data_IF_505762548680
#
_entry.id   IF_505762548680
#
_cell.length_a   1.000
_cell.length_b   1.000
_cell.length_c   1.000
_cell.angle_alpha   90.00
_cell.angle_beta   90.00
_cell.angle_gamma   90.00
#
_symmetry.space_group_name_H-M   'P 1'
#
loop_
_entity.id
_entity.type
_entity.pdbx_description
1 polymer ?
#
# COMPACT_ATOMS: atom_id res chain seq x y z
N UNK A 1 43.22 -5.29 45.99
CA UNK A 1 42.40 -4.45 45.35
C UNK A 1 42.13 -3.16 46.63
N UNK A 2 42.41 -2.14 46.18
CA UNK A 2 42.14 -0.61 46.79
C UNK A 2 40.73 -0.12 46.41
N UNK A 3 40.59 0.54 47.27
CA UNK A 3 39.10 1.23 47.62
C UNK A 3 39.22 2.08 46.00
N UNK A 4 40.25 2.74 45.85
CA UNK A 4 39.59 3.19 44.04
C UNK A 4 39.90 2.53 43.22
N UNK A 5 40.78 1.06 43.10
CA UNK A 5 40.52 0.07 42.49
C UNK A 5 38.87 -0.38 42.16
N UNK A 6 37.99 -0.69 42.96
CA UNK A 6 37.00 -0.99 43.20
C UNK A 6 35.80 0.09 42.71
N UNK A 7 36.24 1.33 42.91
CA UNK A 7 35.35 2.73 42.42
C UNK A 7 35.59 2.78 41.13
N UNK A 8 36.53 2.12 40.22
CA UNK A 8 37.11 2.49 39.12
C UNK A 8 36.19 1.36 38.46
N UNK A 9 36.57 -0.33 38.91
CA UNK A 9 35.73 -1.14 38.28
C UNK A 9 34.18 -1.29 38.18
N UNK A 10 33.55 -0.32 39.17
CA UNK A 10 32.14 -0.15 39.51
C UNK A 10 32.21 0.92 38.53
N UNK A 11 32.78 1.91 37.90
CA UNK A 11 32.28 2.74 36.97
C UNK A 11 32.51 2.46 35.41
N UNK A 12 33.40 1.63 35.38
CA UNK A 12 33.66 0.62 33.66
C UNK A 12 32.49 0.34 33.49
N UNK A 13 32.04 -0.78 34.93
CA UNK A 13 31.10 -1.71 34.24
C UNK A 13 29.35 -0.72 34.59
N UNK A 14 29.16 0.01 35.05
CA UNK A 14 28.09 1.30 34.87
C UNK A 14 28.20 1.63 33.37
N UNK A 15 29.64 2.30 32.69
CA UNK A 15 29.83 2.40 31.21
C UNK A 15 29.26 1.46 30.74
N UNK A 16 29.94 -0.05 30.68
CA UNK A 16 28.78 -1.11 29.62
C UNK A 16 27.83 -1.21 29.71
N UNK A 17 27.30 -1.24 31.06
CA UNK A 17 25.62 -1.23 30.97
C UNK A 17 25.39 -0.21 30.17
N UNK A 18 25.57 0.84 30.43
CA UNK A 18 25.05 2.17 29.94
C UNK A 18 24.86 1.96 28.16
N UNK A 19 25.83 1.36 27.92
CA UNK A 19 26.44 1.49 26.06
C UNK A 19 25.31 -0.23 25.51
N UNK A 20 25.22 -1.12 26.51
CA UNK A 20 24.65 -2.19 26.10
C UNK A 20 22.65 -1.48 26.14
N UNK A 21 22.57 -0.74 27.38
CA UNK A 21 21.04 -0.34 26.87
C UNK A 21 21.33 0.39 25.99
N UNK A 22 21.94 1.24 25.45
CA UNK A 22 21.94 1.93 24.07
C UNK A 22 21.59 1.26 23.15
N UNK A 23 22.38 0.21 22.60
CA UNK A 23 22.51 -1.28 21.89
C UNK A 23 21.48 -1.79 21.40
N UNK A 24 20.95 -1.85 23.15
CA UNK A 24 18.90 -2.60 23.06
C UNK A 24 18.20 -1.91 22.78
N UNK A 25 18.41 -0.45 22.61
CA UNK A 25 17.19 0.42 21.90
C UNK A 25 17.16 0.14 20.66
N UNK A 26 18.49 0.50 20.17
CA UNK A 26 18.47 0.80 18.34
C UNK A 26 18.23 -0.74 18.28
N UNK A 27 18.49 -2.30 18.54
CA UNK A 27 18.10 -3.23 18.24
C UNK A 27 16.46 -3.24 18.51
N UNK A 28 16.11 -2.49 19.22
CA UNK A 28 14.30 -2.51 19.27
C UNK A 28 13.81 -1.90 18.82
N UNK A 29 13.91 -0.80 17.94
CA UNK A 29 13.83 -0.06 16.77
C UNK A 29 14.15 -0.76 15.45
N UNK A 30 14.83 -1.30 15.07
CA UNK A 30 15.98 -2.27 14.15
C UNK A 30 14.29 -3.26 13.96
N UNK A 31 13.90 -4.05 15.40
CA UNK A 31 13.29 -5.36 14.94
C UNK A 31 11.51 -4.62 14.53
N UNK A 32 11.49 -3.22 14.80
CA UNK A 32 10.15 -2.77 15.01
C UNK A 32 10.11 -2.03 13.09
N UNK A 33 11.15 -1.76 12.65
CA UNK A 33 11.02 -1.43 11.23
C UNK A 33 10.99 -2.51 10.38
N UNK A 34 11.74 -4.07 10.79
CA UNK A 34 11.92 -4.78 9.94
C UNK A 34 10.54 -5.89 9.99
N UNK A 35 9.68 -5.72 11.49
CA UNK A 35 8.13 -6.49 11.48
C UNK A 35 6.99 -5.42 10.88
N UNK A 36 7.12 -4.18 10.39
CA UNK A 36 6.37 -3.33 10.04
C UNK A 36 6.71 -3.93 8.45
N UNK A 37 8.00 -3.85 8.08
CA UNK A 37 8.27 -4.22 6.51
C UNK A 37 7.96 -5.97 6.19
N UNK A 38 7.63 -6.25 6.89
CA UNK A 38 7.73 -7.44 6.75
C UNK A 38 5.71 -8.02 6.61
N UNK A 39 5.12 -7.01 7.55
CA UNK A 39 3.53 -7.21 7.09
C UNK A 39 3.57 -6.67 6.13
N UNK A 40 3.95 -5.18 5.61
CA UNK A 40 3.61 -5.00 4.05
C UNK A 40 4.33 -5.66 2.86
N UNK A 41 5.03 -6.53 2.69
CA UNK A 41 5.32 -7.33 1.88
C UNK A 41 4.65 -8.61 2.08
N UNK A 42 3.80 -9.08 3.15
CA UNK A 42 2.53 -10.45 3.51
C UNK A 42 1.86 -9.26 2.79
N UNK A 43 1.50 -8.18 2.74
CA UNK A 43 -0.12 -8.35 2.18
C UNK A 43 0.51 -7.81 0.63
N UNK A 44 1.59 -7.23 0.16
CA UNK A 44 1.79 -7.35 -1.48
C UNK A 44 2.01 -8.89 -1.50
N UNK A 45 2.00 -9.55 -1.08
CA UNK A 45 1.97 -11.47 -1.30
C UNK A 45 0.84 -11.78 -1.52
N UNK A 46 0.17 -11.84 -0.68
CA UNK A 46 -0.99 -12.23 -0.39
C UNK A 46 -2.46 -11.49 -1.62
N UNK A 47 -2.11 -10.08 -1.82
CA UNK A 47 -2.38 -9.39 -3.10
C UNK A 47 -2.64 -10.20 -4.28
N UNK A 48 -1.20 -10.27 -4.65
CA UNK A 48 -0.51 -10.81 -5.81
C UNK A 48 -0.84 -12.21 -6.01
N UNK A 49 -0.85 -12.86 -5.19
CA UNK A 49 -1.76 -14.20 -4.89
C UNK A 49 -3.34 -14.50 -4.81
N UNK A 50 -4.16 -13.25 -4.57
CA UNK A 50 -5.42 -13.49 -4.72
C UNK A 50 -6.05 -12.72 -6.14
N UNK A 51 -4.53 -11.99 -6.98
CA UNK A 51 -4.91 -11.87 -8.24
C UNK A 51 -4.50 -13.42 -9.08
N UNK A 52 -3.68 -13.64 -8.84
CA UNK A 52 -3.14 -14.82 -9.30
C UNK A 52 -4.37 -15.85 -9.35
N UNK A 53 -4.89 -16.31 -7.97
CA UNK A 53 -5.64 -17.56 -7.98
C UNK A 53 -7.43 -17.15 -8.23
N UNK A 54 -7.13 -15.97 -8.69
CA UNK A 54 -8.47 -15.62 -9.35
C UNK A 54 -8.81 -16.10 -10.73
N UNK A 55 -9.27 -17.15 -10.48
CA UNK A 55 -9.22 -17.64 -11.65
C UNK A 55 -10.25 -17.08 -12.68
N UNK A 56 -9.10 -17.35 -14.18
CA UNK A 56 -9.67 -16.99 -15.40
C UNK A 56 -11.36 -17.55 -16.20
N UNK A 57 -11.59 -18.44 -15.15
CA UNK A 57 -13.25 -18.60 -15.18
C UNK A 57 -13.93 -18.42 -14.42
N UNK A 58 -14.29 -17.18 -13.68
CA UNK A 58 -15.19 -16.78 -13.59
C UNK A 58 -15.78 -15.75 -14.46
N UNK A 59 -17.23 -15.76 -14.38
CA UNK A 59 -17.68 -14.38 -15.40
C UNK A 59 -17.39 -13.24 -15.09
N UNK A 60 -16.80 -12.39 -15.33
CA UNK A 60 -16.30 -10.98 -14.89
C UNK A 60 -17.82 -10.13 -14.50
N UNK A 61 -18.16 -10.91 -13.97
CA UNK A 61 -19.93 -9.79 -13.64
C UNK A 61 -19.14 -8.77 -11.96
N UNK A 62 -18.82 -9.16 -11.41
CA UNK A 62 -18.44 -8.52 -9.99
C UNK A 62 -17.29 -7.81 -10.15
N UNK A 63 -16.56 -7.47 -10.60
CA UNK A 63 -15.48 -6.76 -10.95
C UNK A 63 -15.83 -5.73 -12.48
N UNK A 64 -16.30 -6.20 -13.52
CA UNK A 64 -16.96 -5.74 -14.48
C UNK A 64 -17.71 -4.69 -13.74
N UNK A 65 -18.58 -5.03 -13.27
CA UNK A 65 -19.60 -3.77 -12.48
C UNK A 65 -18.82 -2.96 -11.87
N UNK A 66 -18.19 -3.05 -10.91
CA UNK A 66 -16.86 -2.13 -10.26
C UNK A 66 -16.44 -1.10 -11.32
N UNK A 67 -15.99 -1.66 -12.39
CA UNK A 67 -14.98 -1.03 -13.45
C UNK A 67 -16.64 -0.01 -14.48
N UNK A 68 -17.19 -0.67 -14.53
CA UNK A 68 -18.47 -0.16 -15.44
C UNK A 68 -18.63 1.12 -14.71
N UNK A 69 -19.26 0.85 -13.10
CA UNK A 69 -20.01 1.62 -12.20
C UNK A 69 -19.12 3.08 -12.03
N UNK A 70 -17.44 2.98 -12.09
CA UNK A 70 -16.22 3.66 -12.42
C UNK A 70 -16.35 5.22 -13.70
N UNK A 71 -16.79 4.02 -14.72
CA UNK A 71 -16.46 4.96 -15.74
C UNK A 71 -18.24 5.79 -16.01
N UNK A 72 -19.33 4.71 -15.71
CA UNK A 72 -20.52 5.73 -15.33
C UNK A 72 -20.65 6.88 -14.49
N UNK A 73 -19.45 6.80 -13.33
CA UNK A 73 -19.23 7.73 -12.60
C UNK A 73 -18.82 8.89 -12.71
N UNK A 74 -17.67 8.48 -13.69
CA UNK A 74 -16.71 9.58 -14.43
C UNK A 74 -17.47 10.18 -15.88
N UNK A 75 -18.68 9.57 -16.23
CA UNK A 75 -19.01 9.96 -17.28
C UNK A 75 -20.55 10.90 -16.80
N UNK A 76 -20.79 10.65 -15.45
CA UNK A 76 -21.45 11.82 -14.66
C UNK A 76 -21.38 12.88 -14.44
N UNK A 77 -19.99 12.91 -13.72
CA UNK A 77 -19.20 13.85 -13.17
C UNK A 77 -18.69 15.20 -14.81
N UNK A 78 -19.03 13.97 -16.00
CA UNK A 78 -19.21 15.32 -17.12
C UNK A 78 -17.76 14.98 -18.05
N UNK A 79 -17.14 14.02 -18.00
CA UNK A 79 -15.66 13.25 -18.36
C UNK A 79 -15.83 12.61 -19.83
N UNK A 80 -15.56 12.69 -20.59
CA UNK A 80 -15.26 11.16 -21.96
C UNK A 80 -14.65 10.42 -21.36
N UNK A 81 -15.43 9.05 -21.39
CA UNK A 81 -14.99 7.65 -21.06
C UNK A 81 -14.55 6.89 -22.49
N UNK A 82 -15.10 7.08 -23.82
CA UNK A 82 -14.63 7.42 -25.28
C UNK A 82 -13.73 7.03 -25.74
N UNK A 83 -13.48 5.56 -26.11
CA UNK A 83 -11.76 5.00 -26.95
C UNK A 83 -11.67 6.40 -27.86
N UNK A 84 -10.45 7.21 -27.35
CA UNK A 84 -9.94 8.15 -28.47
C UNK A 84 -9.28 9.43 -27.69
N UNK A 85 -8.85 10.30 -28.56
CA UNK A 85 -8.72 12.07 -28.17
C UNK A 85 -9.42 12.68 -27.01
N UNK A 86 -10.55 12.15 -26.71
CA UNK A 86 -11.38 12.91 -25.72
C UNK A 86 -11.46 12.62 -24.53
N UNK A 87 -11.00 11.15 -24.45
CA UNK A 87 -10.80 10.31 -22.78
C UNK A 87 -10.06 11.42 -21.66
N UNK A 88 -11.19 11.57 -21.00
CA UNK A 88 -10.52 11.93 -19.59
C UNK A 88 -10.80 13.83 -19.56
N UNK A 89 -11.28 14.10 -21.25
CA UNK A 89 -11.81 15.75 -21.37
C UNK A 89 -13.20 15.77 -20.49
N UNK A 90 -13.25 17.44 -20.61
CA UNK A 90 -14.69 17.60 -19.88
C UNK A 90 -15.66 17.73 -20.83
N UNK A 91 -17.11 17.31 -21.07
CA UNK A 91 -17.82 16.65 -21.88
C UNK A 91 -18.60 18.76 -22.23
N UNK A 92 -18.50 19.46 -20.93
CA UNK A 92 -19.00 20.74 -21.32
C UNK A 92 -20.65 20.64 -20.83
N UNK A 93 -20.93 19.37 -20.39
CA UNK A 93 -22.83 19.46 -20.75
C UNK A 93 -23.62 18.48 -22.01
N UNK A 94 -22.53 18.25 -22.85
CA UNK A 94 -23.22 17.62 -24.25
C UNK A 94 -22.85 16.00 -24.59
N UNK A 95 -23.74 15.28 -24.69
CA UNK A 95 -24.37 13.92 -24.38
C UNK A 95 -23.59 13.29 -26.01
N UNK A 96 -22.11 12.54 -25.08
CA UNK A 96 -21.37 11.97 -26.63
C UNK A 96 -21.82 10.60 -26.74
N UNK A 97 -22.12 10.07 -27.91
CA UNK A 97 -22.96 9.00 -28.41
C UNK A 97 -21.70 7.59 -27.77
N UNK A 98 -20.49 7.82 -28.72
CA UNK A 98 -19.49 7.12 -28.18
C UNK A 98 -19.61 6.46 -26.57
N UNK A 99 -19.66 7.45 -25.90
CA UNK A 99 -19.67 7.02 -24.43
C UNK A 99 -20.94 6.41 -24.28
N UNK A 100 -22.12 6.80 -24.50
CA UNK A 100 -23.23 5.82 -24.29
C UNK A 100 -22.54 5.01 -24.75
N UNK A 101 -22.68 4.20 -26.20
CA UNK A 101 -21.94 3.34 -26.64
C UNK A 101 -21.43 2.43 -25.75
N UNK A 102 -20.51 2.54 -24.94
CA UNK A 102 -19.67 2.13 -24.44
C UNK A 102 -20.32 1.45 -22.77
N UNK A 103 -21.18 2.42 -22.18
CA UNK A 103 -22.32 1.98 -21.55
C UNK A 103 -23.34 1.15 -21.94
N UNK A 104 -24.06 1.30 -22.73
CA UNK A 104 -24.53 0.11 -23.02
C UNK A 104 -24.82 -1.21 -23.40
N UNK A 105 -23.34 -1.56 -24.02
CA UNK A 105 -22.71 -2.69 -24.62
C UNK A 105 -22.72 -3.50 -23.21
N UNK A 106 -23.49 -4.45 -23.27
CA UNK A 106 -23.34 -5.57 -22.03
C UNK A 106 -21.92 -6.40 -22.12
#
# INVERSE_FOLDING_TARGET
MNRDDLLNKIMELEQQMNSLQQGFIELKQQTVDLVEENVALKLERDNMQRMIQSPKNQPKKLKSLQSKDNLAMLYAEGFHICRGELFGKHRGGGDCMFCLSLLDSE
#
